data_IF_847074944774
#
_entry.id   IF_847074944774
#
_cell.length_a   1.000
_cell.length_b   1.000
_cell.length_c   1.000
_cell.angle_alpha   90.00
_cell.angle_beta   90.00
_cell.angle_gamma   90.00
#
_symmetry.space_group_name_H-M   'P 1'
#
loop_
_entity.id
_entity.type
_entity.pdbx_description
1 polymer ?
#
# COMPACT_ATOMS: atom_id res chain seq x y z
N UNK A 1 3.93 18.47 5.80
CA UNK A 1 5.10 17.93 5.08
C UNK A 1 4.92 16.32 4.76
N UNK A 2 4.71 16.36 3.37
CA UNK A 2 4.82 14.67 2.72
C UNK A 2 6.50 14.25 3.36
N UNK A 3 6.69 14.19 4.19
CA UNK A 3 8.83 13.69 4.37
C UNK A 3 9.19 12.28 3.70
N UNK A 4 8.05 11.55 3.60
CA UNK A 4 8.08 10.20 3.70
C UNK A 4 7.22 9.30 2.75
N UNK A 5 7.01 9.33 1.25
CA UNK A 5 5.82 9.01 0.82
C UNK A 5 6.00 7.50 1.00
N UNK A 6 6.78 6.43 1.92
CA UNK A 6 6.70 4.75 1.97
C UNK A 6 6.33 5.05 2.85
N UNK A 7 6.14 5.43 4.26
CA UNK A 7 5.61 5.66 5.53
C UNK A 7 4.64 6.43 5.26
N UNK A 8 3.74 7.43 4.72
CA UNK A 8 3.04 7.06 4.32
C UNK A 8 1.83 6.22 3.62
N UNK A 9 2.40 5.62 2.67
CA UNK A 9 2.06 3.84 2.24
C UNK A 9 1.53 3.11 3.17
N UNK A 10 2.84 2.87 4.38
CA UNK A 10 2.46 1.74 5.07
C UNK A 10 1.12 2.56 5.84
N UNK A 11 1.72 3.38 6.57
CA UNK A 11 0.27 4.02 7.19
C UNK A 11 -1.00 3.91 6.78
N UNK A 12 -1.13 4.13 5.76
CA UNK A 12 -3.02 4.03 4.99
C UNK A 12 -2.96 2.55 4.93
N UNK A 13 -2.05 1.89 4.84
CA UNK A 13 -2.36 0.17 4.67
C UNK A 13 -3.22 -0.13 5.86
N UNK A 14 -1.87 0.04 6.95
CA UNK A 14 -2.23 -0.28 8.59
C UNK A 14 -3.17 0.02 8.97
N UNK A 15 -3.59 1.40 8.81
CA UNK A 15 -5.20 2.91 8.88
C UNK A 15 -6.22 1.30 8.57
N UNK A 16 -6.37 1.44 6.93
CA UNK A 16 -7.03 0.75 6.68
C UNK A 16 -7.90 -0.76 6.98
N UNK A 17 -6.47 -1.68 7.48
CA UNK A 17 -6.57 -2.98 8.04
C UNK A 17 -7.27 -2.66 9.54
N UNK A 18 -7.01 -1.72 10.29
CA UNK A 18 -7.45 -1.39 11.56
C UNK A 18 -9.04 -0.77 11.54
N UNK A 19 -9.22 -0.42 10.35
CA UNK A 19 -10.81 0.14 10.17
C UNK A 19 -11.25 -1.16 9.06
N UNK A 20 -10.82 -2.17 9.22
CA UNK A 20 -11.50 -3.43 8.49
C UNK A 20 -11.48 -3.03 6.77
N UNK A 21 -11.59 -2.33 6.34
CA UNK A 21 -11.90 -1.50 4.72
C UNK A 21 -11.19 -2.49 3.77
N UNK A 22 -11.66 -3.25 3.10
CA UNK A 22 -11.42 -4.28 1.92
C UNK A 22 -10.33 -4.04 0.90
N UNK A 23 -10.48 -2.34 0.78
CA UNK A 23 -9.09 -1.85 -0.10
C UNK A 23 -8.79 -0.95 -0.01
N UNK A 24 -7.89 -0.05 -0.06
CA UNK A 24 -7.04 1.39 -0.02
C UNK A 24 -6.38 2.01 -1.25
N UNK A 25 -6.94 2.96 -1.41
CA UNK A 25 -6.12 3.35 -2.47
C UNK A 25 -4.86 4.55 -2.10
N UNK A 26 -3.58 4.20 -2.82
CA UNK A 26 -2.39 5.24 -2.30
C UNK A 26 -1.88 5.60 -4.06
N UNK A 27 -1.63 7.11 -4.12
CA UNK A 27 -0.56 7.67 -4.66
C UNK A 27 0.26 6.33 -5.45
N UNK A 28 0.38 6.69 -6.59
CA UNK A 28 1.45 5.16 -7.30
C UNK A 28 2.58 6.10 -7.55
N UNK A 29 3.76 5.21 -7.55
CA UNK A 29 4.85 5.91 -7.55
C UNK A 29 5.90 4.29 -7.54
N UNK A 30 6.92 4.47 -8.56
CA UNK A 30 7.52 3.10 -9.21
C UNK A 30 7.78 2.26 -8.05
N UNK A 31 8.28 2.66 -6.93
CA UNK A 31 8.59 2.29 -5.78
C UNK A 31 7.98 1.40 -5.04
N UNK A 32 6.42 2.09 -5.14
CA UNK A 32 5.68 1.97 -4.31
C UNK A 32 4.87 0.70 -4.73
N UNK A 33 5.17 1.13 -6.12
CA UNK A 33 4.48 -0.37 -7.28
C UNK A 33 5.38 -1.52 -7.01
N UNK A 34 7.13 -1.48 -6.65
CA UNK A 34 7.71 -2.91 -6.67
C UNK A 34 7.70 -2.87 -4.87
N UNK A 35 7.25 -2.23 -4.04
CA UNK A 35 6.61 -2.84 -2.80
C UNK A 35 5.47 -3.48 -2.56
N UNK A 36 4.11 -3.22 -3.23
CA UNK A 36 3.04 -3.66 -3.52
C UNK A 36 3.17 -5.41 -4.47
N UNK A 37 4.14 -5.02 -5.08
CA UNK A 37 4.76 -6.46 -5.82
C UNK A 37 4.97 -7.38 -4.85
N UNK A 38 5.68 -7.06 -3.55
CA UNK A 38 6.79 -7.81 -2.90
C UNK A 38 5.57 -8.17 -1.94
N UNK A 39 5.24 -7.49 -1.50
CA UNK A 39 3.99 -7.95 -0.70
C UNK A 39 2.77 -8.67 -0.72
N UNK A 40 2.33 -9.08 -2.52
CA UNK A 40 1.31 -9.34 -2.98
C UNK A 40 2.72 -10.60 -3.41
N UNK A 41 3.89 -10.98 -3.62
CA UNK A 41 4.59 -12.35 -3.48
C UNK A 41 4.72 -13.05 -2.21
N UNK A 42 4.78 -12.25 -1.24
CA UNK A 42 4.78 -12.52 0.01
C UNK A 42 3.33 -12.99 1.05
N UNK A 43 2.45 -12.93 -0.02
CA UNK A 43 1.03 -13.09 0.44
C UNK A 43 0.57 -12.30 1.85
N UNK A 44 1.12 -10.83 1.64
CA UNK A 44 0.72 -10.47 2.55
C UNK A 44 -0.95 -9.13 2.05
N UNK A 45 -0.94 -9.18 1.35
CA UNK A 45 -2.02 -8.47 0.16
C UNK A 45 -2.27 -9.10 -1.11
N UNK A 46 -3.93 -9.75 -1.25
CA UNK A 46 -4.48 -10.54 -2.14
C UNK A 46 -4.19 -9.78 -3.13
N UNK A 47 -4.18 -9.07 -3.60
CA UNK A 47 -3.58 -8.21 -5.26
C UNK A 47 -3.51 -6.91 -5.08
N UNK A 48 -3.25 -6.22 -5.75
CA UNK A 48 -3.47 -4.49 -6.46
C UNK A 48 -3.27 -4.33 -7.51
N UNK A 49 -4.03 -3.00 -8.21
CA UNK A 49 -4.13 -2.61 -9.40
C UNK A 49 -4.16 -1.08 -9.78
N UNK A 50 -3.45 -0.39 -10.74
CA UNK A 50 -3.23 1.42 -11.07
C UNK A 50 -4.35 1.11 -11.52
N UNK A 51 -5.17 2.38 -11.14
CA UNK A 51 -6.56 2.78 -11.21
C UNK A 51 -6.15 4.46 -11.95
#
# INVERSE_FOLDING_TARGET
MLSDPIADMLTRVRNALQARHPKVDVPASRLKLEIARILKEEGYIANFKLA
#
